data_IF_693324401706
#
_entry.id   IF_693324401706
#
_cell.length_a   1.000
_cell.length_b   1.000
_cell.length_c   1.000
_cell.angle_alpha   90.00
_cell.angle_beta   90.00
_cell.angle_gamma   90.00
#
_symmetry.space_group_name_H-M   'P 1'
#
loop_
_entity.id
_entity.type
_entity.pdbx_description
1 polymer ?
#
# COMPACT_ATOMS: atom_id res chain seq x y z
N UNK A 1 -3.22 -7.78 5.62
CA UNK A 1 -1.32 -7.83 5.25
C UNK A 1 -1.27 -5.97 5.33
N UNK A 2 -1.28 -5.36 4.04
CA UNK A 2 -0.37 -4.31 3.55
C UNK A 2 -1.15 -3.78 4.92
N UNK A 3 -2.33 -3.03 5.29
CA UNK A 3 -2.72 -2.59 6.92
C UNK A 3 -2.08 -2.56 7.82
N UNK A 4 -1.59 -4.26 8.49
CA UNK A 4 -0.91 -4.40 9.57
C UNK A 4 0.59 -3.77 9.21
N UNK A 5 1.14 -4.04 7.65
CA UNK A 5 2.30 -3.79 7.21
C UNK A 5 2.77 -2.13 7.85
N UNK A 6 1.67 -1.80 6.58
CA UNK A 6 1.44 0.16 7.38
C UNK A 6 1.42 0.54 8.36
N UNK A 7 0.63 -0.21 9.35
CA UNK A 7 0.64 0.11 10.51
C UNK A 7 1.81 0.12 11.72
N UNK A 8 2.51 -1.25 11.08
CA UNK A 8 3.54 -1.63 12.16
C UNK A 8 4.91 -0.75 11.79
N UNK A 9 5.21 -0.72 10.48
CA UNK A 9 6.33 0.36 9.71
C UNK A 9 6.13 1.38 9.36
N UNK A 10 4.59 1.97 9.93
CA UNK A 10 4.31 3.75 9.79
C UNK A 10 3.37 3.43 8.20
N UNK A 11 4.63 3.46 7.15
CA UNK A 11 4.15 3.50 6.10
C UNK A 11 3.97 2.19 4.60
N UNK A 12 3.77 2.46 3.53
CA UNK A 12 4.35 1.27 2.76
C UNK A 12 4.47 1.80 1.09
N UNK A 13 4.92 1.04 0.58
CA UNK A 13 5.45 1.36 -0.80
C UNK A 13 5.00 0.48 -1.59
N UNK A 14 5.03 0.64 -2.81
CA UNK A 14 4.09 0.11 -4.16
C UNK A 14 5.45 -1.26 -4.02
N UNK A 15 6.39 -1.35 -3.99
CA UNK A 15 7.40 -2.09 -4.16
C UNK A 15 7.26 -2.76 -2.81
N UNK A 16 7.07 -3.08 -2.19
CA UNK A 16 6.81 -3.50 -0.25
C UNK A 16 5.39 -4.18 -0.77
N UNK A 17 4.74 -3.65 -1.24
CA UNK A 17 3.07 -4.67 -1.61
C UNK A 17 3.30 -5.74 -2.91
N UNK A 18 4.06 -4.90 -3.94
CA UNK A 18 4.13 -5.95 -5.02
C UNK A 18 5.25 -7.26 -4.56
N UNK A 19 5.75 -7.22 -4.01
CA UNK A 19 6.65 -7.91 -3.32
C UNK A 19 6.28 -8.98 -2.10
N UNK A 20 5.14 -8.16 -1.42
CA UNK A 20 4.77 -8.98 -0.59
C UNK A 20 3.59 -10.49 -1.13
N UNK A 21 3.05 -10.09 -2.23
CA UNK A 21 2.30 -10.48 -2.87
C UNK A 21 2.95 -10.95 -4.21
N UNK A 22 4.14 -10.76 -4.17
CA UNK A 22 4.71 -11.53 -5.44
C UNK A 22 4.16 -11.19 -6.63
N UNK A 23 3.28 -9.98 -6.86
CA UNK A 23 2.67 -9.55 -8.01
C UNK A 23 3.08 -8.80 -8.91
N UNK A 24 2.75 -8.30 -10.10
CA UNK A 24 3.19 -7.22 -10.80
C UNK A 24 2.77 -5.68 -10.57
N UNK A 25 3.50 -4.98 -10.78
CA UNK A 25 3.19 -3.22 -10.47
C UNK A 25 1.81 -2.96 -10.79
N UNK A 26 1.03 -3.26 -11.59
CA UNK A 26 0.31 -3.35 -12.11
C UNK A 26 -0.75 -3.30 -11.22
N UNK A 27 -0.84 -5.17 -10.24
CA UNK A 27 -1.88 -5.54 -9.57
C UNK A 27 -1.40 -5.00 -8.52
N UNK A 28 -0.61 -4.36 -7.86
CA UNK A 28 -0.09 -3.79 -6.40
C UNK A 28 -0.61 -2.81 -6.46
N UNK A 29 -0.85 -1.70 -7.78
CA UNK A 29 -1.09 -0.47 -7.99
C UNK A 29 -2.33 -0.27 -7.94
N UNK A 30 -3.20 -1.05 -8.22
CA UNK A 30 -4.28 -0.92 -8.47
C UNK A 30 -5.14 -1.45 -7.08
N UNK A 31 -4.60 -2.18 -5.77
CA UNK A 31 -4.75 -2.99 -4.71
C UNK A 31 -4.47 -1.27 -3.78
N UNK A 32 -3.52 -0.90 -4.35
CA UNK A 32 -3.36 0.49 -3.45
C UNK A 32 -4.21 1.56 -3.72
N UNK A 33 -4.59 1.45 -5.20
CA UNK A 33 -5.61 2.59 -5.11
C UNK A 33 -7.29 2.17 -4.58
N UNK A 34 -7.35 1.24 -4.67
CA UNK A 34 -8.38 0.76 -4.05
C UNK A 34 -8.27 0.85 -2.31
N UNK A 35 -7.76 1.18 -1.88
CA UNK A 35 -7.36 1.21 0.09
C UNK A 35 -7.18 2.83 0.12
N UNK A 36 -6.30 3.31 -0.99
CA UNK A 36 -7.10 4.72 -1.07
C UNK A 36 -7.88 5.48 -1.27
N UNK A 37 -9.09 4.82 -2.35
CA UNK A 37 -10.43 4.89 -2.13
C UNK A 37 -11.46 4.60 -0.84
N UNK A 38 -10.93 3.72 -0.28
CA UNK A 38 -11.42 3.03 0.73
C UNK A 38 -10.96 4.11 2.12
N UNK A 39 -10.36 5.12 1.69
CA UNK A 39 -10.09 5.91 3.01
C UNK A 39 -8.94 4.91 3.81
N UNK A 40 -8.30 4.04 3.97
CA UNK A 40 -7.74 2.86 4.43
C UNK A 40 -6.43 3.24 4.24
N UNK A 41 -5.78 3.90 3.25
CA UNK A 41 -4.20 4.47 3.27
C UNK A 41 -4.48 5.76 2.79
N UNK A 42 -3.74 6.63 2.83
CA UNK A 42 -3.03 8.14 2.66
C UNK A 42 -2.03 8.39 1.34
N UNK A 43 -2.22 8.27 0.60
CA UNK A 43 -0.44 8.98 -0.12
C UNK A 43 0.21 9.98 0.40
N UNK A 44 1.52 9.93 0.87
CA UNK A 44 2.19 11.32 1.35
C UNK A 44 3.37 10.79 0.26
N UNK A 45 3.90 11.66 -0.85
CA UNK A 45 4.62 11.48 -1.61
C UNK A 45 4.69 10.47 -2.49
N UNK A 46 5.95 9.15 -2.62
CA UNK A 46 5.69 8.48 -2.76
C UNK A 46 5.58 6.68 -2.09
N UNK A 47 4.81 7.33 -0.76
CA UNK A 47 4.99 6.38 -0.25
C UNK A 47 3.24 6.46 0.54
N UNK A 48 2.60 5.29 0.91
CA UNK A 48 1.11 4.94 1.70
C UNK A 48 1.27 5.43 3.30
N UNK A 49 0.92 5.92 3.93
CA UNK A 49 0.77 6.04 5.30
C UNK A 49 -1.31 5.07 5.43
N UNK A 50 -1.07 4.09 6.48
CA UNK A 50 -2.33 3.96 7.17
C UNK A 50 -3.21 5.13 7.85
N UNK A 51 -4.39 4.71 7.30
CA UNK A 51 -5.19 5.88 8.82
C UNK A 51 -5.19 5.30 9.84
#
# INVERSE_FOLDING_TARGET
RVLAYAKSKGKVTLAEVRDMFDTSRKYAKALLEYMDEKKLTKRVGDERVAR
#
